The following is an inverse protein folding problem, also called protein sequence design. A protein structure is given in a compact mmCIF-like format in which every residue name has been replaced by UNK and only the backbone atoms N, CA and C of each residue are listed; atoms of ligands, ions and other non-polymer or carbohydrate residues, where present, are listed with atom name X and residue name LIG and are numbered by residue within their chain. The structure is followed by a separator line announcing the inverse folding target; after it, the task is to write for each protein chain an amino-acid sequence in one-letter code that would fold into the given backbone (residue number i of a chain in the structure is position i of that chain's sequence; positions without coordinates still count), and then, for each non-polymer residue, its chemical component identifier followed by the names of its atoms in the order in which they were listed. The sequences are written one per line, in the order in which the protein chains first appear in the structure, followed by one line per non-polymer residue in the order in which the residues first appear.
data_IF_645755226214
#
_entry.id   IF_645755226214
#
_cell.length_a   1.000
_cell.length_b   1.000
_cell.length_c   1.000
_cell.angle_alpha   90.00
_cell.angle_beta   90.00
_cell.angle_gamma   90.00
#
_symmetry.space_group_name_H-M   'P 1'
#
loop_
_entity.id
_entity.type
_entity.pdbx_description
1 polymer ?
#
# COMPACT_ATOMS: atom_id res chain seq x y z
N UNK A 1 -3.72 -0.92 -5.88
CA UNK A 1 -2.72 -0.28 -6.89
C UNK A 1 -3.16 1.26 -6.87
N UNK A 2 -2.12 2.20 -6.88
CA UNK A 2 -2.41 3.66 -7.55
C UNK A 2 -0.81 3.86 -8.60
N UNK A 3 -1.65 4.66 -9.78
CA UNK A 3 -0.58 4.88 -10.80
C UNK A 3 -0.76 6.27 -10.43
N UNK A 4 0.52 6.93 -9.97
CA UNK A 4 0.75 8.47 -9.61
C UNK A 4 0.64 9.28 -10.69
N UNK A 5 0.51 9.94 -10.67
CA UNK A 5 -0.33 11.30 -11.21
C UNK A 5 1.29 12.18 -11.98
N UNK A 6 1.61 12.91 -10.52
CA UNK A 6 2.74 13.71 -10.04
C UNK A 6 3.94 13.11 -9.63
N UNK A 7 4.90 13.60 -10.10
CA UNK A 7 6.30 13.26 -9.33
C UNK A 7 6.58 13.55 -8.17
N UNK A 8 7.05 12.66 -7.05
CA UNK A 8 8.54 11.71 -7.73
C UNK A 8 7.42 11.07 -8.08
N UNK A 9 7.95 10.11 -9.17
CA UNK A 9 7.46 8.33 -9.67
C UNK A 9 6.50 8.64 -10.19
N UNK A 10 6.15 9.92 -11.18
CA UNK A 10 4.90 9.76 -12.24
C UNK A 10 4.72 8.59 -12.96
N UNK A 11 3.47 8.45 -13.35
CA UNK A 11 3.34 6.76 -14.27
C UNK A 11 3.85 5.82 -13.89
N UNK A 12 4.65 5.58 -12.61
CA UNK A 12 4.68 4.39 -11.87
C UNK A 12 4.05 4.14 -10.49
N UNK A 13 3.32 2.96 -10.32
CA UNK A 13 2.37 2.15 -9.57
C UNK A 13 3.27 2.27 -8.23
N UNK A 14 2.16 2.47 -7.27
CA UNK A 14 2.67 2.28 -5.83
C UNK A 14 1.59 1.87 -5.04
N UNK A 15 1.95 1.44 -3.86
CA UNK A 15 0.59 1.15 -2.84
C UNK A 15 -0.28 2.62 -2.56
N UNK A 16 -1.60 2.71 -1.97
CA UNK A 16 -2.21 3.52 -1.51
C UNK A 16 -1.55 3.91 -0.18
N UNK A 17 -1.66 5.07 0.13
CA UNK A 17 -0.99 5.33 1.80
C UNK A 17 -1.08 7.29 1.89
N UNK A 18 -0.49 7.55 3.03
CA UNK A 18 -0.10 8.84 3.15
C UNK A 18 0.73 8.89 4.33
N UNK A 19 1.20 10.29 4.98
CA UNK A 19 1.85 10.42 6.17
C UNK A 19 0.49 10.04 7.26
N UNK A 20 1.27 9.83 8.39
CA UNK A 20 0.89 9.57 9.95
C UNK A 20 1.02 11.25 10.59
N UNK A 21 -0.33 11.19 10.55
CA UNK A 21 -0.45 12.27 11.27
C UNK A 21 -0.28 12.50 12.64
N UNK A 22 -0.17 14.12 13.57
CA UNK A 22 0.00 13.83 14.97
C UNK A 22 -0.98 13.89 15.59
N UNK A 23 -0.55 12.60 16.63
CA UNK A 23 -2.10 12.35 17.36
C UNK A 23 -2.11 11.24 16.93
N UNK A 24 -2.39 10.38 15.73
CA UNK A 24 -2.67 9.09 15.72
C UNK A 24 -1.04 7.91 15.29
N UNK A 25 -1.59 6.40 16.12
CA UNK A 25 -0.67 5.66 15.21
C UNK A 25 -0.72 5.46 13.84
N UNK A 26 0.28 4.29 13.48
CA UNK A 26 0.48 4.00 12.16
C UNK A 26 -0.50 3.13 11.19
N UNK A 27 -1.39 2.04 12.73
CA UNK A 27 -2.06 1.70 12.38
C UNK A 27 -3.98 2.26 11.91
N UNK A 28 -4.19 3.17 12.40
CA UNK A 28 -4.89 4.19 12.26
C UNK A 28 -4.81 5.01 10.92
N UNK A 29 -3.47 5.70 10.86
CA UNK A 29 -3.10 6.27 9.62
C UNK A 29 -3.44 5.28 8.37
N UNK A 30 -3.25 3.90 8.66
CA UNK A 30 -3.33 3.39 7.49
C UNK A 30 -4.71 2.96 7.04
N UNK A 31 -5.60 2.76 7.74
CA UNK A 31 -6.99 2.81 7.59
C UNK A 31 -7.52 3.86 7.49
N UNK A 32 -7.38 4.87 8.04
CA UNK A 32 -7.80 6.93 7.28
C UNK A 32 -7.31 6.50 6.01
N UNK A 33 -6.20 6.80 5.44
CA UNK A 33 -5.53 6.79 4.06
C UNK A 33 -6.28 5.85 3.14
N UNK A 34 -6.44 4.36 2.98
CA UNK A 34 -6.97 3.46 2.47
C UNK A 34 -8.69 4.14 2.37
N UNK A 35 -9.65 4.56 3.44
CA UNK A 35 -10.29 5.12 3.26
C UNK A 35 -10.76 6.55 2.64
N UNK A 36 -9.95 7.28 2.90
CA UNK A 36 -9.80 8.39 1.96
C UNK A 36 -9.47 8.33 0.12
N UNK A 37 -8.70 7.61 -0.18
CA UNK A 37 -8.03 7.15 -1.07
C UNK A 37 -9.39 6.17 -2.33
N UNK A 38 -9.54 5.11 -1.13
CA UNK A 38 -10.16 3.84 -2.10
C UNK A 38 -12.01 3.67 -1.13
N UNK A 39 -12.37 4.33 -0.19
CA UNK A 39 -13.68 4.32 0.32
C UNK A 39 -13.81 3.07 1.12
N UNK A 40 -12.82 2.52 0.73
CA UNK A 40 -12.49 1.10 1.63
C UNK A 40 -12.44 0.99 3.11
N UNK A 41 -13.09 0.62 4.38
CA UNK A 41 -13.14 1.21 5.39
C UNK A 41 -13.27 -0.21 6.59
N UNK A 42 -12.77 0.10 7.90
CA UNK A 42 -12.80 -1.42 8.49
C UNK A 42 -13.59 -1.68 9.18
N UNK A 43 -14.91 -1.77 8.01
CA UNK A 43 -15.90 -2.59 8.04
C UNK A 43 -15.59 -4.03 7.20
N UNK A 44 -14.55 -3.01 6.07
CA UNK A 44 -14.38 -4.13 4.88
C UNK A 44 -13.31 -5.03 4.75
N UNK A 45 -12.05 -4.35 5.96
CA UNK A 45 -11.09 -5.09 6.05
C UNK A 45 -10.16 -5.19 7.17
N UNK A 46 -9.70 -5.90 7.48
CA UNK A 46 -8.39 -5.84 8.96
C UNK A 46 -7.67 -5.75 8.65
N UNK A 47 -6.28 -4.83 8.86
CA UNK A 47 -5.17 -4.67 8.78
C UNK A 47 -4.44 -5.17 9.71
N UNK A 48 -3.19 -5.62 8.69
CA UNK A 48 -2.17 -6.38 9.85
C UNK A 48 -1.05 -5.59 9.52
N UNK A 49 0.10 -5.31 10.59
CA UNK A 49 1.44 -4.77 10.37
C UNK A 49 2.33 -5.90 9.85
N UNK A 50 2.95 -5.71 8.38
CA UNK A 50 3.38 -6.27 7.64
C UNK A 50 5.13 -6.17 8.03
N UNK A 51 5.23 -5.05 7.70
CA UNK A 51 6.75 -4.74 7.54
C UNK A 51 7.12 -3.00 7.97
N UNK A 52 8.74 -2.92 8.06
CA UNK A 52 8.86 -1.20 7.77
C UNK A 52 9.95 -0.88 7.48
N UNK A 53 9.89 0.15 6.52
CA UNK A 53 11.17 0.66 5.78
C UNK A 53 11.76 1.55 6.63
N UNK A 54 13.19 1.57 6.56
CA UNK A 54 13.74 3.09 7.77
C UNK A 54 14.63 3.70 6.74
N UNK A 55 14.27 4.98 6.15
CA UNK A 55 15.52 5.24 5.25
C UNK A 55 16.50 6.56 5.98
N UNK A 56 17.26 6.70 6.51
CA UNK A 56 18.72 7.45 7.84
C UNK A 56 19.14 8.51 6.82
N UNK A 57 18.78 8.18 5.60
CA UNK A 57 19.66 9.64 4.86
C UNK A 57 18.21 10.37 4.53
N UNK A 58 17.01 10.00 4.08
CA UNK A 58 15.99 10.65 3.94
C UNK A 58 15.34 10.94 5.35
N UNK A 59 15.70 10.35 6.28
CA UNK A 59 14.74 10.52 7.52
C UNK A 59 12.98 10.43 7.54
N UNK A 60 13.00 9.25 6.82
CA UNK A 60 11.99 8.70 6.25
C UNK A 60 11.63 7.25 7.21
N UNK A 61 10.42 7.16 7.26
CA UNK A 61 10.16 6.12 7.86
C UNK A 61 8.52 5.74 7.54
N UNK A 62 8.71 4.10 7.40
CA UNK A 62 7.46 3.96 6.31
C UNK A 62 7.05 2.31 6.99
N UNK A 63 5.30 2.26 7.53
CA UNK A 63 4.96 1.25 7.83
C UNK A 63 3.94 0.85 6.74
N UNK A 64 3.89 -0.46 6.60
CA UNK A 64 3.78 -1.31 5.77
C UNK A 64 2.54 -2.07 6.10
N UNK A 65 1.24 -1.95 6.05
CA UNK A 65 -0.12 -2.63 6.58
C UNK A 65 -0.84 -3.60 5.17
N UNK A 66 -1.25 -5.17 5.58
CA UNK A 66 -1.69 -5.77 4.35
C UNK A 66 -3.13 -6.52 5.32
N UNK A 67 -4.07 -7.17 4.44
CA UNK A 67 -5.07 -6.79 4.75
C UNK A 67 -6.06 -7.97 3.70
N UNK A 68 -7.23 -8.11 4.23
CA UNK A 68 -7.85 -9.25 2.94
C UNK A 68 -9.33 -8.87 2.89
N UNK A 69 -9.67 -8.14 1.95
CA UNK A 69 -11.01 -7.40 1.93
C UNK A 69 -12.11 -8.76 2.18
N UNK A 70 -13.31 -8.40 2.77
CA UNK A 70 -14.23 -9.81 3.05
C UNK A 70 -15.21 -9.25 1.80
N UNK A 71 -15.29 -8.76 0.93
CA UNK A 71 -15.93 -8.10 -0.15
C UNK A 71 -15.38 -7.90 -1.19
N UNK A 72 -16.53 -8.01 -2.76
CA UNK A 72 -15.60 -7.34 -3.75
C UNK A 72 -15.96 -5.79 -3.91
N UNK A 73 -15.32 -5.16 -4.05
CA UNK A 73 -15.42 -3.49 -4.04
C UNK A 73 -14.50 -2.92 -5.11
N UNK A 74 -15.67 -2.12 -6.02
CA UNK A 74 -15.06 -1.36 -7.09
C UNK A 74 -14.08 -0.06 -6.70
N UNK A 75 -12.95 -0.40 -7.32
CA UNK A 75 -12.45 1.17 -6.45
C UNK A 75 -12.14 2.05 -7.92
N UNK A 76 -12.18 3.79 -7.59
CA UNK A 76 -11.86 4.52 -8.15
C UNK A 76 -11.15 5.99 -7.64
N UNK A 77 -10.40 6.56 -7.60
CA UNK A 77 -9.35 8.03 -6.96
C UNK A 77 -9.84 8.99 -8.22
N UNK A 78 -9.62 10.30 -6.93
CA UNK A 78 -9.78 11.49 -7.85
C UNK A 78 -8.20 12.11 -8.11
N UNK A 79 -7.10 11.48 -7.04
CA UNK A 79 -5.69 12.11 -6.79
C UNK A 79 -5.15 11.23 -7.95
N UNK A 80 -4.94 10.12 -7.75
CA UNK A 80 -4.26 8.69 -8.67
C UNK A 80 -5.19 7.84 -9.11
N UNK A 81 -4.84 7.36 -10.26
CA UNK A 81 -5.32 6.51 -11.32
C UNK A 81 -5.40 4.73 -10.20
N UNK A 82 -6.36 4.43 -9.74
CA UNK A 82 -6.72 3.21 -8.93
C UNK A 82 -6.80 2.06 -9.75
N UNK A 83 -6.31 0.77 -9.29
CA UNK A 83 -6.75 -0.49 -10.22
C UNK A 83 -6.77 -1.56 -9.18
N UNK A 84 -7.24 -2.47 -9.49
CA UNK A 84 -6.71 -4.04 -9.34
C UNK A 84 -5.90 -4.68 -10.31
N UNK A 85 -5.11 -5.76 -9.24
CA UNK A 85 -4.10 -6.04 -10.09
C UNK A 85 -3.84 -7.82 -9.35
N UNK A 86 -2.98 -8.54 -10.07
CA UNK A 86 -2.81 -10.48 -9.56
C UNK A 86 -1.48 -9.67 -8.64
N UNK A 87 -1.44 -11.03 -8.42
CA UNK A 87 -0.43 -11.32 -7.53
C UNK A 87 0.70 -11.73 -8.52
N UNK A 88 0.57 -12.40 -9.91
CA UNK A 88 1.53 -13.02 -10.90
C UNK A 88 2.42 -11.81 -11.33
N UNK A 89 2.61 -10.21 -11.13
CA UNK A 89 3.12 -9.28 -11.73
C UNK A 89 4.83 -9.54 -11.27
N UNK A 90 5.74 -8.90 -11.81
CA UNK A 90 7.22 -8.99 -11.51
C UNK A 90 6.95 -7.24 -10.47
N UNK A 91 6.73 -7.58 -9.43
CA UNK A 91 6.74 -6.32 -8.62
C UNK A 91 7.85 -5.63 -7.96
N UNK A 92 9.16 -6.50 -8.72
CA UNK A 92 10.41 -5.71 -8.72
C UNK A 92 10.93 -5.33 -9.97
N UNK A 93 10.32 -4.58 -11.26
CA UNK A 93 9.87 -3.92 -11.99
C UNK A 93 10.13 -2.79 -11.51
N UNK A 94 11.87 -1.65 -11.88
CA UNK A 94 11.52 -0.56 -11.39
C UNK A 94 10.71 0.63 -12.09
N UNK A 95 10.93 0.21 -13.89
CA UNK A 95 9.93 0.98 -14.88
C UNK A 95 8.75 1.06 -14.33
N UNK A 96 7.99 -0.13 -13.69
CA UNK A 96 6.45 0.00 -13.96
C UNK A 96 5.78 0.27 -11.75
N UNK A 97 7.17 -0.08 -10.92
CA UNK A 97 6.97 0.54 -9.65
C UNK A 97 7.06 1.53 -8.66
N UNK A 98 6.90 2.41 -8.05
CA UNK A 98 7.89 2.97 -7.57
C UNK A 98 8.66 2.62 -6.14
N UNK A 99 9.71 3.22 -5.59
CA UNK A 99 10.53 3.15 -4.68
C UNK A 99 11.08 1.85 -5.00
N UNK A 100 11.70 1.78 -5.98
CA UNK A 100 12.82 1.30 -6.14
C UNK A 100 13.43 -0.19 -5.70
N UNK A 101 12.56 -1.16 -5.96
CA UNK A 101 12.31 -2.32 -5.86
C UNK A 101 11.92 -2.90 -4.32
N UNK A 102 11.44 -1.93 -3.69
CA UNK A 102 10.20 -1.65 -2.54
C UNK A 102 9.06 -2.65 -2.45
N UNK A 103 8.66 -2.39 -3.57
CA UNK A 103 7.07 -2.97 -4.11
C UNK A 103 6.90 -4.32 -4.01
N UNK A 104 8.36 -4.93 -4.83
CA UNK A 104 8.72 -6.39 -4.81
C UNK A 104 9.17 -6.79 -3.38
N UNK A 105 9.62 -6.47 -2.51
CA UNK A 105 10.30 -6.43 -1.17
C UNK A 105 8.89 -6.65 -0.54
N UNK A 106 7.82 -6.24 -0.83
CA UNK A 106 6.98 -6.12 0.08
C UNK A 106 6.13 -7.12 0.01
N UNK A 107 5.94 -7.43 -1.82
CA UNK A 107 4.91 -8.54 -2.05
C UNK A 107 5.40 -9.99 -1.99
N UNK A 108 6.65 -10.03 -1.78
CA UNK A 108 7.49 -11.31 -1.59
C UNK A 108 6.45 -11.68 0.24
N UNK A 109 6.96 -10.51 0.89
CA UNK A 109 6.92 -10.82 2.43
C UNK A 109 5.17 -10.79 2.49
N UNK A 110 4.21 -10.39 1.62
CA UNK A 110 2.94 -10.67 1.26
C UNK A 110 2.73 -12.29 1.26
N UNK A 111 3.54 -12.74 0.18
CA UNK A 111 3.72 -14.52 -0.39
C UNK A 111 3.90 -15.27 0.93
N UNK A 112 4.87 -15.00 1.42
CA UNK A 112 5.39 -15.64 2.64
C UNK A 112 4.48 -15.91 3.70
N UNK A 113 3.53 -14.14 4.08
CA UNK A 113 3.01 -14.52 5.12
C UNK A 113 1.33 -14.52 5.06
N UNK A 114 0.85 -15.03 3.70
CA UNK A 114 -0.49 -14.79 3.38
C UNK A 114 -1.26 -15.51 4.28
N UNK A 115 -1.00 -16.68 4.78
CA UNK A 115 -1.43 -17.69 5.30
C UNK A 115 -2.21 -17.59 6.94
N UNK A 116 -1.05 -16.53 7.36
CA UNK A 116 -0.58 -16.55 9.21
C UNK A 116 -1.60 -14.46 9.07
N UNK A 117 -1.42 -14.28 7.87
CA UNK A 117 -1.68 -12.70 7.88
C UNK A 117 -3.38 -12.32 7.16
N UNK A 118 -3.68 -13.56 6.45
CA UNK A 118 -4.94 -12.93 5.57
C UNK A 118 -5.85 -14.00 5.36
N UNK A 119 -6.36 -14.96 6.72
CA UNK A 119 -6.84 -15.91 6.67
C UNK A 119 -8.55 -16.05 6.30
#
# INVERSE_FOLDING_TARGET
MCKRRKNPYKGLSNFVGGKIEENENGLDAAYRELEEETTISRNDIILSHLMDFTYHLGNCYLEVYVGKLNRAINVSGDENELYWTTLDNDFFDVTKYAGEGNIGHIMMHVKMYQEELLK
#
